data_IF_427040924735
#
_entry.id   IF_427040924735
#
_cell.length_a   1.000
_cell.length_b   1.000
_cell.length_c   1.000
_cell.angle_alpha   90.00
_cell.angle_beta   90.00
_cell.angle_gamma   90.00
#
_symmetry.space_group_name_H-M   'P 1'
#
loop_
_entity.id
_entity.type
_entity.pdbx_description
1 polymer ?
#
# COMPACT_ATOMS: atom_id res chain seq x y z
N UNK A 1 -5.47 -34.01 -14.69
CA UNK A 1 -5.63 -33.22 -13.40
C UNK A 1 -6.66 -32.51 -12.99
N UNK A 2 -7.42 -32.53 -11.55
CA UNK A 2 -8.95 -32.29 -11.35
C UNK A 2 -8.20 -30.49 -11.31
N UNK A 3 -9.17 -29.49 -11.27
CA UNK A 3 -9.38 -28.44 -10.32
C UNK A 3 -10.15 -28.64 -9.05
N UNK A 4 -9.89 -27.65 -7.94
CA UNK A 4 -10.55 -27.73 -6.80
C UNK A 4 -10.69 -26.17 -6.50
N UNK A 5 -11.77 -26.05 -5.49
CA UNK A 5 -12.32 -24.56 -5.15
C UNK A 5 -11.36 -24.31 -3.79
N UNK A 6 -11.24 -23.27 -3.93
CA UNK A 6 -10.26 -22.74 -2.83
C UNK A 6 -10.73 -22.92 -1.69
N UNK A 7 -11.92 -22.68 -1.43
CA UNK A 7 -13.07 -22.25 -0.22
C UNK A 7 -13.33 -23.86 0.10
N UNK A 8 -14.40 -24.55 -0.82
CA UNK A 8 -14.87 -25.87 0.31
C UNK A 8 -13.76 -26.88 -0.74
N UNK A 9 -12.97 -26.91 -1.11
CA UNK A 9 -11.87 -28.33 -1.88
C UNK A 9 -12.77 -29.05 -2.51
N UNK A 10 -14.15 -28.63 -3.31
CA UNK A 10 -14.75 -29.44 -4.21
C UNK A 10 -14.18 -29.54 -5.57
N UNK A 11 -14.56 -30.14 -6.12
CA UNK A 11 -13.91 -30.75 -7.63
C UNK A 11 -14.57 -30.24 -8.58
N UNK A 12 -13.92 -28.49 -9.60
CA UNK A 12 -15.05 -27.65 -10.50
C UNK A 12 -13.83 -28.54 -11.54
N UNK A 13 -14.85 -28.22 -12.93
CA UNK A 13 -14.62 -27.97 -14.51
C UNK A 13 -13.74 -27.28 -14.81
N UNK A 14 -13.01 -27.69 -15.47
CA UNK A 14 -11.81 -26.71 -16.46
C UNK A 14 -12.50 -25.15 -16.67
N UNK A 15 -14.26 -25.10 -17.43
CA UNK A 15 -14.71 -24.20 -17.75
C UNK A 15 -14.91 -23.56 -16.57
N UNK A 16 -15.27 -23.64 -15.90
CA UNK A 16 -15.64 -23.07 -13.84
C UNK A 16 -14.00 -22.54 -13.36
N UNK A 17 -13.28 -23.24 -13.64
CA UNK A 17 -11.79 -22.79 -13.12
C UNK A 17 -11.41 -21.66 -13.93
N UNK A 18 -11.25 -21.93 -15.63
CA UNK A 18 -10.93 -20.78 -16.03
C UNK A 18 -11.95 -19.48 -16.26
N UNK A 19 -13.46 -19.35 -16.23
CA UNK A 19 -14.31 -18.04 -15.46
C UNK A 19 -13.53 -17.52 -14.34
N UNK A 20 -13.47 -18.51 -13.47
CA UNK A 20 -12.84 -18.33 -12.39
C UNK A 20 -11.90 -17.22 -11.95
N UNK A 21 -11.05 -18.17 -12.45
CA UNK A 21 -9.40 -17.32 -12.70
C UNK A 21 -9.52 -16.25 -13.88
N UNK A 22 -10.31 -15.74 -14.95
CA UNK A 22 -10.06 -14.82 -16.08
C UNK A 22 -11.21 -13.48 -14.87
N UNK A 23 -12.32 -13.88 -14.22
CA UNK A 23 -13.13 -12.88 -13.20
C UNK A 23 -13.10 -12.64 -12.05
N UNK A 24 -12.64 -13.30 -11.55
CA UNK A 24 -12.26 -13.58 -9.93
C UNK A 24 -10.81 -13.82 -9.17
N UNK A 25 -9.82 -14.05 -10.24
CA UNK A 25 -8.47 -14.21 -9.88
C UNK A 25 -8.24 -15.71 -9.19
N UNK A 26 -9.07 -16.16 -8.63
CA UNK A 26 -9.01 -17.33 -7.60
C UNK A 26 -9.94 -18.41 -8.39
N UNK A 27 -9.24 -19.89 -8.41
CA UNK A 27 -10.31 -20.87 -8.22
C UNK A 27 -11.62 -21.16 -7.52
N UNK A 28 -12.58 -20.81 -7.82
CA UNK A 28 -14.21 -20.68 -6.80
C UNK A 28 -14.90 -22.39 -8.02
N UNK A 29 -15.75 -22.85 -7.36
CA UNK A 29 -16.76 -23.36 -7.91
C UNK A 29 -18.19 -22.15 -7.77
N UNK A 30 -18.86 -22.67 -8.96
CA UNK A 30 -20.36 -21.51 -9.13
C UNK A 30 -20.90 -21.37 -7.77
N UNK A 31 -20.83 -22.39 -7.00
CA UNK A 31 -21.39 -22.10 -5.47
C UNK A 31 -20.94 -20.81 -4.39
N UNK A 32 -19.59 -21.14 -4.47
CA UNK A 32 -18.55 -20.37 -3.91
C UNK A 32 -18.76 -18.65 -4.91
N UNK A 33 -18.83 -18.83 -6.11
CA UNK A 33 -18.87 -17.50 -6.88
C UNK A 33 -19.66 -16.52 -6.64
N UNK A 34 -20.95 -16.98 -6.16
CA UNK A 34 -21.92 -16.24 -5.59
C UNK A 34 -22.10 -15.94 -4.07
N UNK A 35 -20.90 -16.63 -3.22
CA UNK A 35 -20.78 -16.22 -2.08
C UNK A 35 -19.68 -15.33 -2.48
N UNK A 36 -19.36 -14.97 -3.47
CA UNK A 36 -18.03 -13.96 -3.74
C UNK A 36 -18.15 -12.62 -4.28
N UNK A 37 -19.34 -12.47 -4.32
CA UNK A 37 -20.03 -11.22 -4.79
C UNK A 37 -20.49 -10.51 -3.39
N UNK A 38 -20.32 -11.08 -2.18
CA UNK A 38 -20.50 -10.63 -0.96
C UNK A 38 -19.09 -10.20 -0.06
N UNK A 39 -18.19 -11.18 -0.64
CA UNK A 39 -16.86 -11.27 0.04
C UNK A 39 -16.01 -10.73 -0.89
N UNK A 40 -15.23 -8.61 -0.57
CA UNK A 40 -14.47 -8.29 -1.22
C UNK A 40 -13.61 -9.36 -0.26
N UNK A 41 -12.46 -9.69 -0.80
CA UNK A 41 -11.06 -10.10 -0.42
C UNK A 41 -10.79 -9.55 0.62
N UNK A 42 -10.20 -10.32 2.28
CA UNK A 42 -9.64 -9.56 3.06
C UNK A 42 -8.07 -9.75 2.79
N UNK A 43 -7.60 -9.74 1.03
CA UNK A 43 -6.22 -9.67 0.55
C UNK A 43 -6.31 -8.45 0.50
N UNK A 44 -5.55 -7.44 1.08
CA UNK A 44 -5.22 -5.75 0.43
C UNK A 44 -4.61 -6.23 -1.22
N UNK A 45 -5.50 -6.11 -2.03
CA UNK A 45 -5.47 -5.44 -3.35
C UNK A 45 -5.03 -3.86 -3.20
N UNK A 46 -4.26 -3.69 -3.29
CA UNK A 46 -3.85 -1.87 -3.26
C UNK A 46 -4.88 -1.27 -4.27
N UNK A 47 -5.07 -0.33 -3.90
CA UNK A 47 -6.47 0.40 -4.63
C UNK A 47 -5.75 0.76 -5.49
N UNK A 48 -6.63 1.32 -6.80
CA UNK A 48 -6.31 1.71 -8.38
C UNK A 48 -5.37 2.92 -7.90
N UNK A 49 -6.00 3.94 -6.85
CA UNK A 49 -5.07 5.24 -7.05
C UNK A 49 -3.34 4.24 -6.34
N UNK A 50 -3.38 4.10 -5.53
CA UNK A 50 -2.08 3.38 -5.15
C UNK A 50 -1.32 2.51 -6.20
N UNK A 51 -1.58 2.12 -6.48
CA UNK A 51 -0.82 1.13 -7.79
C UNK A 51 -0.81 2.23 -9.34
N UNK A 52 -1.70 3.31 -9.32
CA UNK A 52 -1.29 4.27 -10.40
C UNK A 52 0.09 5.35 -9.87
N UNK A 53 -0.04 5.66 -8.99
CA UNK A 53 1.03 6.02 -7.71
C UNK A 53 2.70 5.69 -7.76
N UNK A 54 2.24 4.49 -7.24
CA UNK A 54 3.43 3.47 -7.64
C UNK A 54 4.15 3.64 -9.26
N UNK A 55 3.75 3.13 -9.91
CA UNK A 55 3.58 2.91 -11.17
C UNK A 55 4.31 4.72 -11.70
N UNK A 56 3.92 5.70 -11.15
CA UNK A 56 4.38 6.71 -11.50
C UNK A 56 5.56 7.04 -10.88
N UNK A 57 5.83 6.89 -9.63
CA UNK A 57 7.05 6.75 -9.03
C UNK A 57 8.42 5.35 -9.84
N UNK A 58 7.46 4.23 -10.18
CA UNK A 58 8.79 3.74 -11.05
C UNK A 58 9.08 3.82 -11.97
N UNK A 59 8.14 4.69 -12.87
CA UNK A 59 9.00 5.78 -14.27
C UNK A 59 9.90 7.24 -14.21
N UNK A 60 9.75 7.02 -12.85
CA UNK A 60 10.81 7.84 -12.05
C UNK A 60 12.21 7.09 -11.58
N UNK A 61 12.27 6.07 -11.67
CA UNK A 61 12.94 5.11 -11.13
C UNK A 61 13.36 5.34 -9.65
N UNK A 62 12.32 5.14 -8.86
CA UNK A 62 12.03 5.25 -7.52
C UNK A 62 11.94 3.65 -7.29
N UNK A 63 13.15 3.23 -6.06
CA UNK A 63 12.91 1.61 -6.05
C UNK A 63 11.38 1.58 -4.87
N UNK A 64 10.29 1.62 -5.23
CA UNK A 64 9.23 1.59 -4.27
C UNK A 64 9.25 0.67 -4.77
N UNK A 65 8.39 -0.15 -3.13
CA UNK A 65 7.59 -1.63 -3.21
C UNK A 65 6.14 -1.14 -2.95
N UNK A 66 5.05 -2.38 -3.43
CA UNK A 66 3.84 -2.10 -3.35
C UNK A 66 3.22 -3.38 -2.18
N UNK A 67 2.43 -2.31 -1.04
CA UNK A 67 1.83 -3.53 -0.26
C UNK A 67 2.90 -4.07 0.90
N UNK A 68 3.89 -3.86 1.04
CA UNK A 68 4.96 -3.92 1.55
C UNK A 68 4.14 -4.39 2.86
N UNK A 69 4.33 -5.82 3.84
CA UNK A 69 3.97 -5.84 5.27
C UNK A 69 5.10 -5.40 5.57
N UNK A 70 5.13 -4.72 6.99
CA UNK A 70 6.43 -4.47 8.06
C UNK A 70 6.52 -5.60 8.68
N UNK A 71 5.59 -6.31 9.31
CA UNK A 71 5.85 -7.16 10.61
C UNK A 71 3.84 -6.68 11.31
N UNK A 72 3.46 -5.80 11.29
CA UNK A 72 2.44 -5.22 11.97
C UNK A 72 1.40 -4.71 10.95
N UNK A 73 1.54 -3.95 9.55
CA UNK A 73 0.75 -3.57 9.06
C UNK A 73 1.43 -3.57 7.53
N UNK A 74 0.36 -3.71 6.29
CA UNK A 74 1.04 -3.52 5.59
C UNK A 74 0.73 -1.63 5.14
N UNK A 75 1.78 -1.69 4.05
CA UNK A 75 1.81 -0.10 3.76
C UNK A 75 1.85 -0.39 2.07
N UNK A 76 1.32 0.63 1.66
CA UNK A 76 0.74 1.24 0.46
C UNK A 76 1.64 1.17 -0.55
N UNK A 77 2.53 2.18 -0.29
CA UNK A 77 3.84 1.76 -1.26
C UNK A 77 5.16 2.39 -0.13
N UNK A 78 6.14 1.45 0.08
CA UNK A 78 7.17 1.66 1.01
C UNK A 78 8.65 1.60 0.06
N UNK A 79 9.59 2.75 0.47
CA UNK A 79 10.49 3.46 -0.04
C UNK A 79 11.56 3.11 1.26
N UNK A 80 12.12 1.83 1.31
CA UNK A 80 13.12 1.33 2.48
C UNK A 80 14.43 2.47 2.70
N UNK A 81 14.91 2.90 0.79
CA UNK A 81 16.33 3.52 1.06
C UNK A 81 16.29 4.87 1.39
N UNK A 82 15.25 5.27 1.40
CA UNK A 82 14.63 6.76 1.57
C UNK A 82 14.08 6.81 3.00
N UNK A 83 13.90 5.31 3.96
CA UNK A 83 13.11 5.56 5.06
C UNK A 83 11.98 5.98 4.92
N UNK A 84 10.93 6.03 3.69
CA UNK A 84 9.71 7.19 3.50
C UNK A 84 8.86 5.75 3.12
N UNK A 85 7.63 5.82 3.87
CA UNK A 85 5.94 4.87 3.88
C UNK A 85 5.74 6.14 2.96
N UNK A 86 4.51 5.44 2.19
CA UNK A 86 3.25 6.54 1.27
C UNK A 86 1.91 5.86 1.73
N UNK A 87 1.53 6.32 2.37
CA UNK A 87 -0.17 5.64 2.82
C UNK A 87 -1.29 6.60 1.42
N UNK A 88 -2.14 6.14 0.76
CA UNK A 88 -2.59 6.44 -0.16
C UNK A 88 -4.33 6.71 0.37
N UNK A 89 -4.81 7.45 1.06
CA UNK A 89 -5.81 7.68 2.08
C UNK A 89 -7.12 8.52 1.37
N UNK A 90 -8.10 7.73 1.54
CA UNK A 90 -9.53 7.85 1.05
C UNK A 90 -9.92 8.83 1.57
N UNK A 91 -10.79 9.90 1.44
CA UNK A 91 -11.04 10.94 2.34
C UNK A 91 -12.30 10.54 3.59
N UNK A 92 -12.61 9.16 3.57
CA UNK A 92 -13.36 8.69 4.41
C UNK A 92 -12.85 7.67 5.60
N UNK A 93 -11.54 8.24 5.67
CA UNK A 93 -10.97 7.09 6.48
C UNK A 93 -10.32 7.83 8.25
N UNK A 94 -11.98 8.27 8.76
CA UNK A 94 -12.05 9.17 10.42
C UNK A 94 -12.64 9.24 11.05
N UNK A 95 -14.07 8.71 10.68
CA UNK A 95 -15.39 8.33 11.65
C UNK A 95 -15.09 7.48 12.93
N UNK A 96 -14.21 6.44 13.16
CA UNK A 96 -14.16 6.06 14.46
C UNK A 96 -12.64 6.52 14.91
N UNK A 97 -12.90 6.72 16.37
CA UNK A 97 -11.61 7.20 17.18
C UNK A 97 -10.79 5.83 17.25
N UNK A 98 -10.92 4.73 17.51
CA UNK A 98 -10.33 3.96 17.84
C UNK A 98 -9.29 3.94 16.25
N UNK A 99 -10.02 3.69 15.67
CA UNK A 99 -9.21 3.22 14.12
C UNK A 99 -8.15 4.20 14.29
N UNK A 100 -8.20 5.81 14.08
CA UNK A 100 -7.68 6.89 14.17
C UNK A 100 -6.32 6.71 15.03
N UNK A 101 -6.67 6.12 16.29
CA UNK A 101 -5.58 6.50 17.59
C UNK A 101 -4.41 5.00 16.77
N UNK A 102 -5.53 4.02 16.31
CA UNK A 102 -4.30 3.23 16.11
C UNK A 102 -3.31 3.17 14.46
N UNK A 103 -4.31 3.86 14.00
CA UNK A 103 -3.49 4.30 12.75
C UNK A 103 -2.44 5.53 13.62
N UNK A 104 -2.42 6.33 13.79
CA UNK A 104 -1.47 6.79 14.75
C UNK A 104 -0.31 6.60 15.51
N UNK A 105 -0.67 4.99 16.15
CA UNK A 105 0.11 4.63 17.10
C UNK A 105 0.87 3.64 16.09
N UNK A 106 0.55 3.06 14.89
CA UNK A 106 1.33 2.55 13.98
C UNK A 106 2.02 3.48 12.97
N UNK A 107 2.08 5.09 12.88
CA UNK A 107 2.69 6.15 12.03
C UNK A 107 3.83 6.25 13.20
N UNK A 108 3.39 6.05 14.68
CA UNK A 108 4.63 6.49 15.64
C UNK A 108 5.91 5.36 15.58
N UNK A 109 5.11 3.75 15.25
CA UNK A 109 6.56 2.99 15.48
C UNK A 109 7.20 3.12 14.31
N UNK A 110 6.80 3.38 13.06
CA UNK A 110 7.01 3.47 11.88
C UNK A 110 8.36 4.69 12.00
N UNK A 111 7.98 5.53 12.55
CA UNK A 111 9.39 6.50 12.82
C UNK A 111 9.73 6.53 13.96
N UNK A 112 10.03 5.76 14.85
CA UNK A 112 10.77 4.93 15.88
C UNK A 112 11.71 4.47 15.76
N UNK A 113 11.46 4.11 14.41
CA UNK A 113 12.31 2.65 13.34
C UNK A 113 13.16 3.82 12.14
N UNK A 114 12.92 5.34 12.14
CA UNK A 114 13.56 6.20 11.34
C UNK A 114 12.53 6.23 10.16
N UNK A 115 11.34 6.00 10.00
CA UNK A 115 10.61 6.01 8.82
C UNK A 115 9.56 6.95 9.09
N UNK A 116 9.75 8.09 8.12
CA UNK A 116 9.24 8.89 7.47
C UNK A 116 7.48 8.39 7.16
N UNK A 117 6.18 9.08 7.12
CA UNK A 117 4.73 8.77 6.76
C UNK A 117 4.52 9.87 6.07
N UNK A 118 4.37 9.55 4.81
CA UNK A 118 3.61 10.78 3.66
C UNK A 118 2.04 9.74 3.84
N UNK A 119 1.21 11.03 3.90
CA UNK A 119 -0.04 10.60 3.85
C UNK A 119 -0.49 11.11 2.26
N UNK A 120 -0.90 10.72 1.61
CA UNK A 120 -1.39 10.97 0.14
C UNK A 120 -3.03 11.06 0.01
N UNK A 121 -3.88 12.51 -0.22
CA UNK A 121 -4.75 12.31 -0.48
C UNK A 121 -5.53 11.19 -1.46
N UNK A 122 -6.47 10.88 -2.11
CA UNK A 122 -6.63 10.06 -3.79
C UNK A 122 -7.00 11.30 -4.32
N UNK A 123 -7.50 12.54 -3.98
CA UNK A 123 -7.80 13.72 -4.74
C UNK A 123 -6.76 13.95 -5.57
N UNK A 124 -5.21 13.99 -5.00
CA UNK A 124 -4.17 14.37 -6.02
C UNK A 124 -3.92 12.72 -6.59
N UNK A 125 -4.44 12.13 -6.60
CA UNK A 125 -3.64 10.96 -8.01
C UNK A 125 -5.30 11.08 -8.89
N UNK A 126 -5.29 11.89 -9.11
CA UNK A 126 -5.89 12.07 -10.50
C UNK A 126 -5.13 12.29 -11.98
N UNK A 127 -5.62 11.85 -13.11
CA UNK A 127 -5.09 11.82 -14.23
C UNK A 127 -4.78 12.93 -15.19
N UNK A 128 -4.86 14.44 -13.85
CA UNK A 128 -4.23 15.78 -14.42
C UNK A 128 -2.83 15.90 -13.37
N UNK A 129 -3.12 15.31 -12.12
CA UNK A 129 -2.52 15.99 -10.82
C UNK A 129 -1.58 14.32 -10.52
N UNK A 130 -1.50 13.25 -11.41
CA UNK A 130 -0.80 12.38 -10.72
C UNK A 130 1.01 12.49 -10.68
N UNK A 131 0.99 12.83 -12.19
CA UNK A 131 2.94 13.18 -12.70
C UNK A 131 2.82 14.43 -11.43
N UNK A 132 2.67 15.46 -11.38
CA UNK A 132 2.62 16.36 -10.22
C UNK A 132 2.81 16.28 -8.83
N UNK A 133 1.75 15.28 -8.56
CA UNK A 133 2.14 14.51 -7.45
C UNK A 133 3.44 13.90 -6.77
N UNK A 134 3.39 13.08 -8.35
CA UNK A 134 4.45 11.89 -8.37
C UNK A 134 6.15 12.65 -8.36
N UNK A 135 5.87 13.71 -9.17
CA UNK A 135 7.52 14.39 -8.76
C UNK A 135 7.44 15.43 -7.45
N UNK A 136 6.90 15.52 -6.71
CA UNK A 136 7.19 16.57 -5.45
C UNK A 136 7.39 15.29 -4.46
N UNK A 137 7.08 14.02 -4.46
CA UNK A 137 7.31 12.55 -3.68
C UNK A 137 8.70 12.48 -4.32
N UNK A 138 9.16 12.48 -5.48
CA UNK A 138 10.26 12.24 -5.69
C UNK A 138 11.51 13.48 -5.24
N UNK A 139 11.05 14.85 -5.00
CA UNK A 139 12.11 15.68 -4.57
C UNK A 139 11.82 15.54 -2.64
N UNK A 140 11.03 15.34 -2.11
CA UNK A 140 10.35 14.94 -0.74
C UNK A 140 11.52 13.37 -0.27
N UNK A 141 11.52 12.62 -1.45
CA UNK A 141 12.58 11.65 -0.66
C UNK A 141 14.23 11.93 -1.62
N UNK A 142 14.32 12.52 -2.13
CA UNK A 142 15.94 13.01 -2.31
C UNK A 142 16.08 13.81 -0.93
N UNK A 143 15.71 14.76 -0.27
CA UNK A 143 15.93 15.67 0.66
C UNK A 143 15.77 14.49 2.03
N UNK A 144 14.57 13.42 2.04
CA UNK A 144 14.95 12.42 3.03
C UNK A 144 16.71 12.21 2.92
N UNK A 145 16.81 11.40 1.78
CA UNK A 145 18.26 10.53 1.42
C UNK A 145 19.58 11.41 1.93
N UNK A 146 19.13 12.90 1.73
CA UNK A 146 20.30 14.28 1.68
C UNK A 146 20.52 13.91 3.48
N UNK A 147 19.36 14.09 3.81
CA UNK A 147 19.47 14.21 5.17
C UNK A 147 19.74 13.00 6.03
N UNK A 148 19.55 11.89 5.82
CA UNK A 148 20.27 10.72 6.05
C UNK A 148 21.34 10.36 5.50
N UNK A 149 22.28 11.01 4.81
CA UNK A 149 23.72 10.86 4.42
C UNK A 149 24.26 12.12 5.65
N UNK A 150 23.75 13.36 5.60
CA UNK A 150 24.39 14.19 6.02
C UNK A 150 24.25 14.47 7.68
N UNK A 151 23.55 13.19 8.10
CA UNK A 151 23.52 13.57 9.72
C UNK A 151 24.50 12.36 10.40
N UNK A 152 25.84 12.02 10.69
CA UNK A 152 26.60 11.00 11.63
C UNK A 152 25.86 10.49 12.93
N UNK A 153 25.05 10.64 13.15
CA UNK A 153 24.65 10.62 14.67
C UNK A 153 23.42 11.07 15.20
N UNK A 154 22.86 10.56 15.74
CA UNK A 154 21.69 10.52 16.83
C UNK A 154 21.45 11.93 17.42
N UNK A 155 22.86 12.11 17.72
CA UNK A 155 23.21 13.83 18.36
C UNK A 155 21.97 15.02 18.44
N UNK A 156 21.69 14.84 16.50
CA UNK A 156 21.84 16.04 15.54
C UNK A 156 20.14 16.14 16.17
N UNK A 157 19.49 15.14 15.48
CA UNK A 157 17.86 15.30 15.69
C UNK A 157 17.50 15.54 16.95
N UNK A 158 18.28 15.23 18.66
CA UNK A 158 17.15 15.56 19.16
C UNK A 158 17.49 17.33 19.50
N UNK A 159 18.45 17.97 18.76
CA UNK A 159 19.35 19.51 18.69
C UNK A 159 17.69 19.97 18.19
N UNK A 160 17.11 19.33 17.33
CA UNK A 160 15.78 20.35 16.25
C UNK A 160 14.66 20.05 17.45
N UNK A 161 14.39 19.28 18.70
CA UNK A 161 13.12 18.68 19.06
C UNK A 161 12.73 19.38 20.08
N UNK A 162 13.92 20.18 20.66
CA UNK A 162 13.98 20.89 22.39
C UNK A 162 14.98 22.25 21.72
#
# INVERSE_FOLDING_TARGET
>A
MGYYCNVCKVTISSEVYQFSMDKIGLPLCRNCQSSSSKRKSNTSESTPEAKALYNALKARGVPAKLELFDGFKHIDIAIPEAMVNIEVDGGHHNFDKKQALADLKRTYYSFKKGYLTLRIPNSLITKGNLDETADYIVDFLKESVNQLESEPSFSNWLKRLF
#
